data_IF_087809121799
#
_entry.id   IF_087809121799
#
_cell.length_a   1.000
_cell.length_b   1.000
_cell.length_c   1.000
_cell.angle_alpha   90.00
_cell.angle_beta   90.00
_cell.angle_gamma   90.00
#
_symmetry.space_group_name_H-M   'P 1'
#
loop_
_entity.id
_entity.type
_entity.pdbx_description
1 polymer ?
#
# COMPACT_ATOMS: atom_id res chain seq x y z
N UNK A 1 -9.57 -9.67 12.41
CA UNK A 1 -8.29 -9.93 12.89
C UNK A 1 -7.35 -8.60 12.79
N UNK A 2 -7.94 -7.53 12.68
CA UNK A 2 -7.23 -6.00 12.63
C UNK A 2 -6.61 -5.66 13.80
N UNK A 3 -7.60 -5.85 15.06
CA UNK A 3 -7.82 -5.29 16.28
C UNK A 3 -6.26 -5.29 17.22
N UNK A 4 -5.20 -6.03 17.42
CA UNK A 4 -4.25 -6.52 17.45
C UNK A 4 -3.12 -5.45 17.28
N UNK A 5 -3.48 -5.59 15.28
CA UNK A 5 -2.53 -4.29 14.77
C UNK A 5 -2.96 -2.85 15.12
N UNK A 6 -4.03 -2.89 15.51
CA UNK A 6 -4.53 -1.35 15.93
C UNK A 6 -4.05 -0.52 17.27
N UNK A 7 -3.95 -2.57 18.02
CA UNK A 7 -3.56 -1.63 19.52
C UNK A 7 -2.17 -2.02 19.51
N UNK A 8 -1.50 -2.44 18.89
CA UNK A 8 0.21 -2.34 18.40
C UNK A 8 0.68 -0.82 18.20
N UNK A 9 -0.25 -0.67 16.85
CA UNK A 9 0.27 0.97 16.25
C UNK A 9 -0.18 1.59 17.27
N UNK A 10 -0.95 1.40 18.21
CA UNK A 10 -1.33 2.60 19.25
C UNK A 10 -0.72 2.20 20.28
N UNK A 11 0.01 1.56 21.10
CA UNK A 11 0.84 1.49 22.12
C UNK A 11 2.23 1.05 22.18
N UNK A 12 2.51 0.69 20.59
CA UNK A 12 4.20 0.83 20.82
C UNK A 12 4.98 2.38 20.89
N UNK A 13 5.83 1.98 21.10
CA UNK A 13 6.81 3.40 21.64
C UNK A 13 7.70 3.71 20.37
N UNK A 14 7.54 2.83 19.93
CA UNK A 14 8.80 2.87 18.08
C UNK A 14 8.36 1.78 17.51
N UNK A 15 7.29 2.82 16.05
CA UNK A 15 7.22 2.30 14.84
C UNK A 15 8.26 2.17 14.41
N UNK A 16 8.64 0.99 13.73
CA UNK A 16 9.86 1.17 12.56
C UNK A 16 8.70 0.57 11.17
N UNK A 17 9.21 1.33 10.04
CA UNK A 17 8.67 1.05 8.81
C UNK A 17 9.52 0.08 7.87
N UNK A 18 8.47 -0.86 7.45
CA UNK A 18 9.05 -2.01 6.76
C UNK A 18 8.82 -2.15 4.96
N UNK A 19 9.68 -2.11 4.20
CA UNK A 19 9.32 -2.54 3.07
C UNK A 19 9.39 -4.46 3.01
N UNK A 20 9.68 -5.09 3.53
CA UNK A 20 9.51 -6.71 3.60
C UNK A 20 8.14 -6.59 3.89
N UNK A 21 7.70 -6.21 5.12
CA UNK A 21 5.99 -6.58 5.36
C UNK A 21 4.97 -5.81 4.25
N UNK A 22 5.36 -4.94 4.20
CA UNK A 22 4.32 -4.04 3.21
C UNK A 22 4.47 -4.82 1.48
N UNK A 23 6.05 -5.54 1.01
CA UNK A 23 6.00 -6.34 -0.10
C UNK A 23 5.28 -7.65 0.47
N UNK A 24 5.64 -7.99 1.72
CA UNK A 24 4.74 -9.17 1.28
C UNK A 24 3.02 -9.25 1.57
N UNK A 25 2.44 -8.24 2.26
CA UNK A 25 0.96 -8.15 2.30
C UNK A 25 0.80 -7.88 0.87
N UNK A 26 1.34 -6.99 0.05
CA UNK A 26 0.88 -6.35 -1.44
C UNK A 26 0.75 -8.09 -1.92
N UNK A 27 1.88 -8.99 -2.31
CA UNK A 27 2.16 -10.26 -2.97
C UNK A 27 0.89 -10.94 -2.64
N UNK A 28 1.20 -11.18 -1.28
CA UNK A 28 -0.33 -12.26 -0.81
C UNK A 28 -1.63 -12.08 -1.33
N UNK A 29 -2.19 -10.63 -1.24
CA UNK A 29 -3.03 -10.00 -1.63
C UNK A 29 -3.16 -10.46 -2.82
N UNK A 30 -2.40 -9.81 -3.75
CA UNK A 30 -2.36 -9.90 -5.64
C UNK A 30 -2.25 -11.63 -5.87
N UNK A 31 -2.03 -12.73 -4.81
CA UNK A 31 -1.79 -13.94 -5.51
C UNK A 31 -3.47 -14.27 -4.88
N UNK A 32 -3.99 -13.81 -4.09
CA UNK A 32 -5.27 -14.27 -3.48
C UNK A 32 -6.28 -14.28 -4.77
N UNK A 33 -6.33 -12.24 -5.09
CA UNK A 33 -6.66 -11.57 -5.99
C UNK A 33 -6.84 -12.33 -7.64
N UNK A 34 -5.70 -13.12 -7.80
CA UNK A 34 -5.11 -13.68 -8.70
C UNK A 34 -6.28 -15.29 -8.60
N UNK A 35 -6.06 -16.06 -7.79
CA UNK A 35 -6.82 -16.81 -7.43
C UNK A 35 -8.27 -16.66 -7.41
N UNK A 36 -8.86 -15.66 -7.07
CA UNK A 36 -9.87 -15.02 -7.27
C UNK A 36 -10.79 -14.61 -8.71
N UNK A 37 -9.89 -14.32 -9.37
CA UNK A 37 -10.15 -13.92 -10.91
C UNK A 37 -10.27 -15.16 -11.49
N UNK A 38 -9.19 -16.36 -10.98
CA UNK A 38 -9.14 -17.18 -12.11
C UNK A 38 -9.98 -18.15 -11.65
N UNK A 39 -10.61 -18.74 -10.20
CA UNK A 39 -12.04 -19.39 -10.15
C UNK A 39 -13.01 -18.61 -10.38
N UNK A 40 -13.70 -17.19 -10.12
CA UNK A 40 -14.76 -16.75 -10.68
C UNK A 40 -15.23 -15.80 -11.42
N UNK A 41 -14.29 -15.32 -12.09
CA UNK A 41 -13.90 -14.34 -13.02
C UNK A 41 -14.24 -12.52 -12.82
N UNK A 42 -13.79 -12.08 -13.18
CA UNK A 42 -14.04 -10.89 -12.73
C UNK A 42 -15.19 -10.07 -12.26
N UNK A 43 -16.56 -10.53 -13.08
CA UNK A 43 -17.53 -9.90 -13.04
C UNK A 43 -18.54 -9.72 -11.44
N UNK A 44 -17.91 -10.82 -10.53
CA UNK A 44 -17.95 -10.95 -9.23
C UNK A 44 -17.91 -9.67 -8.10
N UNK A 45 -16.88 -8.63 -8.79
CA UNK A 45 -16.48 -7.39 -8.39
C UNK A 45 -17.42 -6.84 -8.85
N UNK A 46 -17.77 -6.40 -9.90
CA UNK A 46 -18.96 -5.29 -10.04
C UNK A 46 -19.84 -6.17 -9.38
N UNK A 47 -20.57 -6.62 -9.17
CA UNK A 47 -21.68 -7.27 -8.90
C UNK A 47 -21.50 -6.93 -7.30
N UNK A 48 -20.87 -7.19 -6.45
CA UNK A 48 -20.41 -7.00 -5.14
C UNK A 48 -20.37 -5.46 -4.58
N UNK A 49 -19.84 -4.83 -5.44
CA UNK A 49 -20.28 -3.47 -5.27
C UNK A 49 -21.25 -2.82 -5.26
N UNK A 50 -22.43 -2.99 -6.46
CA UNK A 50 -23.52 -2.44 -6.87
C UNK A 50 -24.90 -2.84 -6.49
N UNK A 51 -24.74 -4.00 -5.66
CA UNK A 51 -26.29 -5.24 -5.44
C UNK A 51 -26.64 -3.94 -4.12
N UNK A 52 -26.31 -3.55 -3.81
CA UNK A 52 -26.77 -2.92 -2.44
C UNK A 52 -25.89 -1.69 -1.23
N UNK A 53 -26.78 -0.93 -0.78
CA UNK A 53 -25.96 -0.10 -0.28
C UNK A 53 -24.54 -0.05 0.45
N UNK A 54 -24.45 -1.57 0.92
CA UNK A 54 -23.58 -1.97 1.65
C UNK A 54 -22.51 -2.34 1.17
N UNK A 55 -22.78 -2.60 0.06
CA UNK A 55 -21.32 -3.11 -1.00
C UNK A 55 -20.84 -1.67 -1.76
N UNK A 56 -21.81 -0.51 -1.95
CA UNK A 56 -21.15 0.36 -2.43
C UNK A 56 -20.50 1.01 -1.23
N UNK A 57 -21.38 1.03 -0.15
CA UNK A 57 -20.51 2.00 1.04
C UNK A 57 -19.08 1.34 1.64
N UNK A 58 -18.81 0.04 0.97
CA UNK A 58 -17.63 -0.94 1.68
C UNK A 58 -16.81 0.01 0.17
N UNK A 59 -17.09 -0.02 -0.42
CA UNK A 59 -16.18 0.15 -2.17
C UNK A 59 -15.86 1.99 -1.58
N UNK A 60 -16.76 2.73 -1.76
CA UNK A 60 -16.35 4.01 -1.14
C UNK A 60 -15.32 4.19 0.22
N UNK A 61 -15.49 3.32 1.37
CA UNK A 61 -14.40 3.26 2.40
C UNK A 61 -13.68 3.08 1.82
N UNK A 62 -13.11 1.55 0.89
CA UNK A 62 -11.91 1.59 0.47
C UNK A 62 -11.14 2.84 -0.01
N UNK A 63 -12.24 3.18 -1.34
CA UNK A 63 -11.32 4.15 -2.66
C UNK A 63 -10.99 5.63 -1.42
N UNK A 64 -11.73 5.87 -0.23
CA UNK A 64 -11.47 7.11 0.98
C UNK A 64 -10.42 6.93 1.42
N UNK A 65 -10.01 5.19 2.00
CA UNK A 65 -8.91 5.28 2.79
C UNK A 65 -8.12 5.18 1.79
N UNK A 66 -7.31 4.68 0.58
CA UNK A 66 -6.57 4.63 -0.42
C UNK A 66 -5.99 5.99 -1.06
N UNK A 67 -7.14 7.36 -1.52
CA UNK A 67 -6.91 8.10 -1.19
C UNK A 67 -6.11 9.41 -0.07
N UNK A 68 -6.74 9.19 1.22
CA UNK A 68 -6.16 9.29 1.94
C UNK A 68 -4.62 8.75 2.21
N UNK A 69 -4.57 7.57 2.12
CA UNK A 69 -3.21 7.05 1.77
C UNK A 69 -2.24 8.02 1.17
N UNK A 70 -2.73 8.08 0.07
CA UNK A 70 -1.92 8.81 -0.98
C UNK A 70 -1.48 9.95 -0.94
N UNK A 71 -2.24 11.04 -0.11
CA UNK A 71 -2.04 11.95 0.88
C UNK A 71 -0.38 12.16 1.35
N UNK A 72 -0.12 11.16 2.16
CA UNK A 72 1.09 11.16 2.61
C UNK A 72 1.65 10.01 1.67
N UNK A 73 1.85 9.08 1.07
CA UNK A 73 3.10 8.34 0.46
C UNK A 73 3.39 9.46 -0.82
N UNK A 74 2.17 10.34 -1.46
CA UNK A 74 3.19 10.48 -2.65
C UNK A 74 4.16 11.95 -2.00
N UNK A 75 3.88 13.04 -1.85
CA UNK A 75 5.33 13.88 -1.31
C UNK A 75 6.40 13.05 -0.65
N UNK A 76 6.03 11.71 0.05
CA UNK A 76 7.11 11.41 0.01
C UNK A 76 8.10 10.42 -1.18
N UNK A 77 7.33 9.82 -1.90
CA UNK A 77 7.51 9.35 -3.09
C UNK A 77 8.66 9.74 -3.93
N UNK A 78 7.89 11.62 -3.82
CA UNK A 78 8.40 12.49 -4.96
C UNK A 78 9.48 12.87 -4.22
N UNK A 79 10.07 12.85 -3.13
CA UNK A 79 11.44 13.14 -2.86
C UNK A 79 12.78 12.01 -3.16
N UNK A 80 11.89 10.67 -2.99
CA UNK A 80 12.66 9.93 -3.60
C UNK A 80 12.67 9.16 -4.94
N UNK A 81 12.27 10.38 -5.58
CA UNK A 81 12.08 10.37 -7.41
C UNK A 81 11.55 9.42 -8.16
N UNK A 82 10.40 8.86 -7.30
CA UNK A 82 9.30 7.34 -7.72
C UNK A 82 9.07 8.19 -8.98
N UNK A 83 8.39 7.62 -10.59
CA UNK A 83 7.57 7.72 -10.92
C UNK A 83 6.06 8.20 -10.56
N UNK A 84 5.50 8.90 -9.66
CA UNK A 84 4.27 9.00 -9.56
C UNK A 84 3.52 9.30 -9.81
N UNK A 85 2.78 9.70 -11.31
CA UNK A 85 2.02 9.26 -11.78
C UNK A 85 1.63 7.86 -12.03
N UNK A 86 2.98 6.80 -12.87
CA UNK A 86 2.41 5.55 -12.48
C UNK A 86 2.21 4.75 -11.97
N UNK A 87 2.61 5.26 -10.61
CA UNK A 87 2.22 4.50 -9.46
C UNK A 87 0.93 5.11 -9.23
N UNK A 88 1.07 5.83 -9.31
CA UNK A 88 -0.89 6.56 -8.76
C UNK A 88 -1.63 6.22 -9.56
N UNK A 89 -1.19 5.57 -11.23
CA UNK A 89 -2.24 5.22 -12.16
C UNK A 89 -2.43 3.28 -11.91
N UNK A 90 -1.60 2.63 -10.76
CA UNK A 90 -1.16 1.57 -10.54
C UNK A 90 -1.86 1.64 -9.21
N UNK A 91 -2.10 2.22 -8.16
CA UNK A 91 -3.05 2.23 -6.80
C UNK A 91 -4.09 2.47 -7.59
N UNK A 92 -4.44 3.26 -8.47
CA UNK A 92 -5.76 3.48 -8.76
C UNK A 92 -6.75 2.47 -9.22
N UNK A 93 -5.73 1.55 -10.23
CA UNK A 93 -6.29 0.52 -10.95
C UNK A 93 -6.23 -0.49 -9.80
N UNK A 94 -5.86 -1.09 -8.66
CA UNK A 94 -5.18 -1.98 -7.87
C UNK A 94 -5.67 -1.61 -6.20
N UNK A 95 -6.22 -0.56 -6.16
CA UNK A 95 -6.32 0.12 -4.93
C UNK A 95 -5.35 -0.55 -4.09
N UNK A 96 -5.71 -1.54 -2.98
CA UNK A 96 -4.81 -1.71 -1.69
C UNK A 96 -3.37 -2.73 -2.07
N UNK A 97 -3.33 -3.11 -3.68
CA UNK A 97 -2.27 -3.46 -3.95
C UNK A 97 -1.31 -3.15 -3.99
N UNK A 98 -1.70 -2.34 -5.22
CA UNK A 98 -1.16 -1.13 -5.80
C UNK A 98 -0.15 -0.28 -4.74
N UNK A 99 -0.83 0.43 -3.52
CA UNK A 99 -0.54 1.06 -2.27
C UNK A 99 0.40 0.36 -1.82
N UNK A 100 0.02 -0.86 -1.55
CA UNK A 100 1.10 -1.54 -0.30
C UNK A 100 2.50 -2.07 -1.25
N UNK A 101 2.45 -2.21 -2.29
CA UNK A 101 3.44 -2.04 -3.45
C UNK A 101 4.27 -0.88 -3.71
N UNK A 102 3.52 0.62 -3.66
CA UNK A 102 4.25 1.64 -3.50
C UNK A 102 4.94 2.19 -2.21
N UNK A 103 4.25 1.62 -1.46
CA UNK A 103 4.88 1.90 0.07
C UNK A 103 5.93 0.89 0.35
N UNK A 104 5.85 -0.12 -0.12
CA UNK A 104 7.28 -1.22 0.05
C UNK A 104 8.28 -0.71 -1.06
N UNK A 105 7.75 -0.20 -2.10
CA UNK A 105 9.19 0.51 -2.75
C UNK A 105 9.52 1.90 -2.71
N UNK A 106 8.94 2.89 -1.40
CA UNK A 106 9.01 4.09 -1.11
C UNK A 106 10.18 3.83 0.29
N UNK A 107 9.43 2.68 0.77
CA UNK A 107 10.34 2.17 2.34
C UNK A 107 11.73 2.02 1.92
N UNK A 108 11.79 0.87 0.71
CA UNK A 108 12.97 0.49 0.38
C UNK A 108 14.30 1.47 0.01
N UNK A 109 13.42 2.37 -0.71
CA UNK A 109 14.32 3.79 -1.18
C UNK A 109 14.76 4.33 -0.24
N UNK A 110 13.76 5.03 0.94
CA UNK A 110 14.20 5.68 2.05
C UNK A 110 15.08 5.31 2.80
N UNK A 111 15.24 3.77 3.55
CA UNK A 111 16.31 3.09 3.93
C UNK A 111 17.30 2.81 3.45
N UNK A 112 17.43 2.65 1.46
CA UNK A 112 18.84 2.84 0.89
C UNK A 112 19.65 4.44 1.16
N UNK A 113 18.50 5.28 0.77
CA UNK A 113 19.40 7.03 1.06
C UNK A 113 19.96 7.15 2.54
N UNK A 114 19.61 6.81 3.39
CA UNK A 114 19.87 6.81 4.75
C UNK A 114 21.32 6.17 5.13
N UNK A 115 21.24 4.94 4.14
CA UNK A 115 22.36 4.12 4.81
C UNK A 115 24.19 5.13 3.43
N UNK A 116 23.30 5.19 2.38
CA UNK A 116 24.33 6.16 1.47
C UNK A 116 24.83 7.81 2.54
N UNK A 117 23.76 8.24 3.12
CA UNK A 117 24.59 9.42 3.63
C UNK A 117 25.06 9.06 5.30
N UNK A 118 24.81 8.07 5.38
CA UNK A 118 25.60 7.81 6.86
C UNK A 118 27.03 7.30 6.17
N UNK A 119 27.45 6.66 5.42
CA UNK A 119 28.36 5.86 4.52
C UNK A 119 29.41 7.02 4.33
N UNK A 120 28.67 8.32 3.35
CA UNK A 120 29.41 9.84 3.28
C UNK A 120 29.64 10.34 4.80
N UNK A 121 29.58 10.05 5.71
CA UNK A 121 29.69 10.77 6.97
C UNK A 121 30.81 10.32 7.76
N UNK A 122 31.33 9.25 7.35
CA UNK A 122 32.33 8.39 8.00
C UNK A 122 33.83 8.81 7.26
N UNK A 123 33.66 9.11 6.47
CA UNK A 123 35.07 8.80 5.49
C UNK A 123 35.47 10.49 5.49
N UNK A 124 34.72 11.47 6.10
CA UNK A 124 35.13 12.71 5.76
C UNK A 124 35.69 13.21 6.96
#
# INVERSE_FOLDING_TARGET
MVVPIIAYLALASKLKESALIAAALSAGFAAYTAVTIWAEGIMPVIVNHTTNLWGVQVWYDLLMSVGIALLFVVPRARKMGMNVPLWVLFVGSTASIGLMAMVARLFWLEQASTTDQTGSTEFS
#
